data_IF_945427576143
#
_entry.id   IF_945427576143
#
_cell.length_a   1.000
_cell.length_b   1.000
_cell.length_c   1.000
_cell.angle_alpha   90.00
_cell.angle_beta   90.00
_cell.angle_gamma   90.00
#
_symmetry.space_group_name_H-M   'P 1'
#
loop_
_entity.id
_entity.type
_entity.pdbx_description
1 polymer ?
#
# COMPACT_ATOMS: atom_id res chain seq x y z
N UNK A 1 -13.20 13.28 -10.12
CA UNK A 1 -12.62 12.03 -9.21
C UNK A 1 -11.29 11.82 -9.11
N UNK A 2 -10.93 10.85 -10.35
CA UNK A 2 -9.65 10.13 -10.76
C UNK A 2 -7.92 11.49 -11.23
N UNK A 3 -8.70 12.98 -11.56
CA UNK A 3 -7.96 13.86 -11.45
C UNK A 3 -7.39 14.39 -10.29
N UNK A 4 -8.01 14.50 -9.38
CA UNK A 4 -8.08 14.95 -8.05
C UNK A 4 -7.60 13.70 -7.09
N UNK A 5 -8.16 12.66 -7.42
CA UNK A 5 -7.38 11.34 -6.24
C UNK A 5 -7.08 10.35 -7.11
N UNK A 6 -5.71 11.03 -8.18
CA UNK A 6 -5.41 9.62 -8.67
C UNK A 6 -5.03 8.28 -7.89
N UNK A 7 -5.05 8.31 -6.62
CA UNK A 7 -4.38 7.30 -5.64
C UNK A 7 -5.68 6.56 -5.19
N UNK A 8 -7.14 7.02 -5.59
CA UNK A 8 -8.25 6.17 -4.99
C UNK A 8 -8.33 4.86 -5.62
N UNK A 9 -8.74 4.31 -4.02
CA UNK A 9 -8.61 2.62 -4.48
C UNK A 9 -9.54 2.56 -5.70
N UNK A 10 -9.36 1.38 -6.35
CA UNK A 10 -10.56 1.09 -7.77
C UNK A 10 -11.86 0.75 -7.15
N UNK A 11 -11.57 -0.34 -5.99
CA UNK A 11 -12.91 -0.33 -5.21
C UNK A 11 -14.03 0.98 -4.48
N UNK A 12 -13.03 1.72 -4.47
CA UNK A 12 -13.96 3.10 -3.55
C UNK A 12 -14.63 4.11 -5.11
N UNK A 13 -13.70 3.74 -6.27
CA UNK A 13 -14.41 4.47 -7.65
C UNK A 13 -15.84 3.19 -7.77
N UNK A 14 -15.70 2.14 -7.78
CA UNK A 14 -17.02 1.18 -7.78
C UNK A 14 -18.32 1.36 -7.27
N UNK A 15 -17.34 1.65 -5.97
CA UNK A 15 -18.80 2.05 -4.54
C UNK A 15 -19.70 3.71 -5.11
N UNK A 16 -18.53 4.26 -5.11
CA UNK A 16 -18.94 5.81 -5.74
C UNK A 16 -19.96 5.63 -6.58
N UNK A 17 -19.93 5.19 -8.03
CA UNK A 17 -20.69 4.60 -8.96
C UNK A 17 -21.86 3.85 -8.94
N UNK A 18 -21.49 2.94 -8.00
CA UNK A 18 -22.85 2.32 -7.21
C UNK A 18 -23.78 3.49 -6.81
N UNK A 19 -23.43 4.09 -5.68
CA UNK A 19 -23.97 5.23 -5.14
C UNK A 19 -24.48 5.98 -6.25
N UNK A 20 -24.47 6.20 -7.41
CA UNK A 20 -24.87 6.55 -8.42
C UNK A 20 -25.51 6.19 -9.46
N UNK A 21 -25.91 5.08 -9.33
CA UNK A 21 -26.69 4.01 -10.02
C UNK A 21 -25.98 3.01 -10.97
N UNK A 22 -24.70 2.69 -10.79
CA UNK A 22 -23.75 2.16 -11.69
C UNK A 22 -24.42 0.65 -11.34
N UNK A 23 -25.47 -0.25 -12.41
CA UNK A 23 -25.53 -1.89 -11.77
C UNK A 23 -24.76 -2.66 -12.79
N UNK A 24 -23.33 -1.82 -13.94
CA UNK A 24 -22.71 -3.24 -14.54
C UNK A 24 -21.60 -3.55 -13.19
N UNK A 25 -20.62 -4.78 -13.87
CA UNK A 25 -19.59 -5.80 -13.19
C UNK A 25 -18.56 -4.67 -12.74
N UNK A 26 -18.26 -4.95 -12.08
CA UNK A 26 -16.62 -4.24 -11.35
C UNK A 26 -15.16 -4.34 -12.47
N UNK A 27 -15.77 -5.27 -13.72
CA UNK A 27 -14.39 -5.56 -14.75
C UNK A 27 -14.29 -4.07 -16.04
N UNK A 28 -15.49 -4.32 -16.19
CA UNK A 28 -15.54 -2.30 -16.46
C UNK A 28 -14.89 -0.74 -16.07
N UNK A 29 -15.09 -0.95 -14.34
CA UNK A 29 -14.90 0.04 -13.97
C UNK A 29 -13.47 -0.38 -13.55
N UNK A 30 -12.57 -1.22 -13.47
CA UNK A 30 -11.15 -1.66 -13.06
C UNK A 30 -10.70 -1.64 -14.70
N UNK A 31 -10.66 -2.14 -15.73
CA UNK A 31 -10.64 -1.59 -17.48
C UNK A 31 -10.16 0.15 -17.48
N UNK A 32 -11.43 0.91 -17.11
CA UNK A 32 -11.64 2.23 -17.31
C UNK A 32 -10.21 2.82 -16.14
N UNK A 33 -10.54 2.38 -14.97
CA UNK A 33 -9.52 2.78 -13.96
C UNK A 33 -7.60 2.93 -14.29
N UNK A 34 -7.90 1.29 -14.57
CA UNK A 34 -6.17 0.80 -15.30
C UNK A 34 -6.40 1.81 -17.10
N UNK A 35 -7.00 2.25 -17.21
CA UNK A 35 -6.48 3.29 -19.16
C UNK A 35 -6.50 4.81 -18.40
N UNK A 36 -6.81 4.92 -17.51
CA UNK A 36 -7.22 6.84 -16.96
C UNK A 36 -6.64 6.72 -16.00
N UNK A 37 -5.48 5.77 -15.44
CA UNK A 37 -4.38 6.15 -14.03
C UNK A 37 -3.40 6.93 -14.78
N UNK A 38 -2.85 7.87 -14.62
CA UNK A 38 -1.14 8.15 -14.97
C UNK A 38 -0.36 7.22 -14.07
N UNK A 39 0.48 6.07 -14.75
CA UNK A 39 1.53 5.55 -14.07
C UNK A 39 2.49 6.15 -13.60
N UNK A 40 2.09 7.38 -11.69
CA UNK A 40 3.48 7.67 -11.38
C UNK A 40 4.25 6.21 -11.06
N UNK A 41 5.42 6.10 -11.57
CA UNK A 41 6.77 5.70 -11.12
C UNK A 41 7.08 6.04 -10.04
N UNK A 42 7.22 5.79 -8.91
CA UNK A 42 8.29 6.81 -7.68
C UNK A 42 9.20 6.60 -8.37
N UNK A 43 10.05 7.62 -7.93
CA UNK A 43 11.52 7.52 -8.45
C UNK A 43 11.93 6.32 -7.31
N UNK A 44 12.98 5.04 -7.39
CA UNK A 44 13.28 4.36 -7.04
C UNK A 44 14.60 4.91 -6.26
N UNK A 45 14.26 5.19 -5.30
CA UNK A 45 15.37 6.10 -4.01
C UNK A 45 16.09 4.88 -3.85
N UNK A 46 16.95 4.59 -4.00
CA UNK A 46 17.95 3.91 -3.86
C UNK A 46 19.27 5.11 -2.15
N UNK A 47 18.80 4.49 -1.08
CA UNK A 47 19.14 5.54 0.08
C UNK A 47 20.83 4.20 0.28
N UNK A 48 21.55 5.08 -0.57
CA UNK A 48 22.73 4.68 -0.27
C UNK A 48 23.98 5.33 0.78
N UNK A 49 23.33 4.85 1.72
CA UNK A 49 24.13 5.36 3.40
C UNK A 49 25.36 5.27 3.08
N UNK A 50 26.16 6.47 3.49
CA UNK A 50 27.61 6.67 3.77
C UNK A 50 28.08 5.36 4.89
N UNK A 51 28.98 5.02 4.63
CA UNK A 51 29.59 4.05 5.41
C UNK A 51 29.52 5.08 6.87
N UNK A 52 28.79 4.37 7.95
CA UNK A 52 28.68 4.45 9.27
C UNK A 52 27.40 5.00 9.40
N UNK A 53 26.30 5.04 8.36
CA UNK A 53 25.29 6.40 8.60
C UNK A 53 24.14 5.12 9.01
N UNK A 54 24.22 3.87 8.40
CA UNK A 54 23.31 3.00 8.76
C UNK A 54 23.90 2.07 9.43
N UNK A 55 23.56 1.33 10.47
CA UNK A 55 23.87 -0.04 10.81
C UNK A 55 22.73 -0.77 10.83
N UNK A 56 22.50 -1.95 10.15
CA UNK A 56 21.86 -3.25 9.66
C UNK A 56 22.01 -4.24 11.42
N UNK A 57 20.79 -3.55 12.40
CA UNK A 57 20.94 -4.37 13.59
C UNK A 57 20.05 -5.71 13.29
N UNK A 58 20.49 -6.74 13.50
CA UNK A 58 19.71 -8.19 14.00
C UNK A 58 18.73 -8.11 14.71
N UNK A 59 17.68 -8.96 14.64
CA UNK A 59 16.67 -8.80 15.76
C UNK A 59 17.39 -10.12 16.89
N UNK A 60 17.53 -9.90 17.77
CA UNK A 60 17.58 -10.75 18.86
C UNK A 60 16.63 -11.61 19.95
N UNK A 61 16.30 -12.50 20.52
CA UNK A 61 15.03 -12.72 21.51
C UNK A 61 15.86 -13.60 21.90
N UNK A 62 15.73 -13.38 23.62
CA UNK A 62 15.82 -14.08 24.31
C UNK A 62 14.36 -14.36 25.36
N UNK A 63 14.42 -15.89 25.29
CA UNK A 63 13.22 -15.95 27.00
C UNK A 63 13.30 -15.74 27.99
N UNK A 64 13.07 -15.47 28.69
CA UNK A 64 13.38 -15.17 30.12
C UNK A 64 12.22 -15.96 31.00
N UNK A 65 12.72 -17.10 31.55
CA UNK A 65 11.81 -17.85 32.64
C UNK A 65 11.80 -16.77 34.21
N UNK A 66 10.81 -16.84 34.20
CA UNK A 66 10.13 -16.04 35.75
C UNK A 66 10.74 -17.21 36.89
N UNK A 67 11.09 -16.53 38.20
CA UNK A 67 11.02 -17.64 39.28
C UNK A 67 9.97 -18.26 39.53
N UNK A 68 8.72 -17.66 39.00
CA UNK A 68 7.57 -18.70 39.15
C UNK A 68 7.25 -19.69 38.17
N UNK A 69 8.14 -19.88 37.18
CA UNK A 69 8.43 -20.79 36.25
C UNK A 69 7.59 -20.40 35.19
N UNK A 70 6.99 -19.11 34.78
CA UNK A 70 6.55 -18.66 33.42
C UNK A 70 7.21 -18.42 32.57
N UNK A 71 7.09 -18.55 31.57
CA UNK A 71 8.07 -17.62 30.10
C UNK A 71 7.54 -16.33 29.76
#
# INVERSE_FOLDING_TARGET
FLQERPDLPTVELLRLLREQGYSGGKNPVYQLARRLRCVVTPPQVRFEGLAGEFSQNDFGSVRIRYDNGTE
#
